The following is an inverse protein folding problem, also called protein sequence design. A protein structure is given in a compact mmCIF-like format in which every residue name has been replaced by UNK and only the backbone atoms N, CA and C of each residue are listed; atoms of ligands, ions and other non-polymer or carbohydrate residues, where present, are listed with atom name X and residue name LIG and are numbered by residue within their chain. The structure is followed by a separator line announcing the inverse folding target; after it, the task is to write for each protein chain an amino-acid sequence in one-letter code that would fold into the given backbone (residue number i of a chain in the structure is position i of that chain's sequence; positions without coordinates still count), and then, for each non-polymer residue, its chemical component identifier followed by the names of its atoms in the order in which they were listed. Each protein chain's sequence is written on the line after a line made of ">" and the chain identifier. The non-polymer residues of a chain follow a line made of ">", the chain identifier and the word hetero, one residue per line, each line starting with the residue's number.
data_IF_961460102943
#
_entry.id   IF_961460102943
#
_cell.length_a   1.000
_cell.length_b   1.000
_cell.length_c   1.000
_cell.angle_alpha   90.00
_cell.angle_beta   90.00
_cell.angle_gamma   90.00
#
_symmetry.space_group_name_H-M   'P 1'
#
loop_
_entity.id
_entity.type
_entity.pdbx_description
1 polymer ?
#
# COMPACT_ATOMS: atom_id res chain seq x y z
N UNK A 1 -55.54 14.53 -6.10
CA UNK A 1 -55.31 15.33 -5.64
C UNK A 1 -54.77 15.63 -4.09
N UNK A 2 -55.80 14.76 -3.33
CA UNK A 2 -55.81 14.16 -1.41
C UNK A 2 -54.60 13.57 -1.40
N UNK A 3 -54.46 12.46 -2.13
CA UNK A 3 -53.13 11.49 -2.33
C UNK A 3 -51.99 11.96 -2.46
N UNK A 4 -51.63 12.94 -3.03
CA UNK A 4 -50.72 13.72 -3.44
C UNK A 4 -50.18 14.66 -2.10
N UNK A 5 -50.61 14.94 -1.54
CA UNK A 5 -50.86 16.21 -0.19
C UNK A 5 -50.39 15.51 0.67
N UNK A 6 -51.21 14.47 1.19
CA UNK A 6 -51.01 13.58 2.18
C UNK A 6 -49.51 13.08 2.53
N UNK A 7 -49.17 12.56 0.64
CA UNK A 7 -47.76 12.24 0.47
C UNK A 7 -46.87 13.37 1.03
N UNK A 8 -47.22 14.68 0.41
CA UNK A 8 -46.59 15.91 0.53
C UNK A 8 -46.38 15.92 2.16
N UNK A 9 -47.11 15.70 3.06
CA UNK A 9 -47.14 16.32 4.08
C UNK A 9 -46.46 15.13 4.99
N UNK A 10 -46.19 13.70 3.89
CA UNK A 10 -45.38 12.87 5.07
C UNK A 10 -44.09 13.49 4.47
N UNK A 11 -43.59 13.31 3.60
CA UNK A 11 -42.63 13.68 3.39
C UNK A 11 -41.50 14.84 4.30
N UNK A 12 -42.60 16.11 4.40
CA UNK A 12 -42.08 17.09 5.22
C UNK A 12 -42.08 17.21 6.36
N UNK A 13 -42.49 15.73 6.88
CA UNK A 13 -42.33 15.72 8.07
C UNK A 13 -40.93 14.65 8.47
N UNK A 14 -40.90 13.57 7.44
CA UNK A 14 -39.74 13.12 7.55
C UNK A 14 -38.21 13.90 7.40
N UNK A 15 -38.35 14.90 6.32
CA UNK A 15 -37.38 15.96 6.09
C UNK A 15 -37.46 16.30 7.35
N UNK A 16 -38.09 16.94 8.15
CA UNK A 16 -37.77 17.49 9.30
C UNK A 16 -37.08 16.87 10.05
N UNK A 17 -37.87 15.13 10.69
CA UNK A 17 -37.10 14.40 11.33
C UNK A 17 -35.65 14.19 10.89
N UNK A 18 -35.24 14.01 9.64
CA UNK A 18 -33.67 14.03 9.32
C UNK A 18 -33.21 15.17 9.31
N UNK A 19 -33.56 16.39 9.41
CA UNK A 19 -32.63 17.44 9.49
C UNK A 19 -32.60 17.73 11.03
N UNK A 20 -33.42 17.16 11.77
CA UNK A 20 -32.62 17.29 13.36
C UNK A 20 -32.32 15.72 13.59
N UNK A 21 -32.33 15.09 13.31
CA UNK A 21 -31.40 13.92 13.53
C UNK A 21 -29.79 14.28 12.36
N UNK A 22 -29.66 15.30 11.55
CA UNK A 22 -28.54 15.40 11.22
C UNK A 22 -27.73 16.82 11.75
N UNK A 23 -28.39 17.51 12.64
CA UNK A 23 -28.39 18.56 13.58
C UNK A 23 -27.70 17.84 14.95
N UNK A 24 -28.15 16.90 15.31
CA UNK A 24 -27.52 16.25 16.35
C UNK A 24 -26.39 15.67 16.30
N UNK A 25 -26.20 14.90 15.44
CA UNK A 25 -24.94 13.97 14.60
C UNK A 25 -23.61 15.11 14.20
N UNK A 26 -24.37 15.94 13.99
CA UNK A 26 -23.49 17.14 13.62
C UNK A 26 -22.44 18.01 14.86
N UNK A 27 -23.60 18.29 15.85
CA UNK A 27 -22.96 18.46 17.29
C UNK A 27 -22.14 17.50 17.87
N UNK A 28 -22.91 16.28 17.78
CA UNK A 28 -22.20 15.23 18.28
C UNK A 28 -20.53 14.74 17.47
N UNK A 29 -20.15 15.18 16.55
CA UNK A 29 -18.85 14.83 16.12
C UNK A 29 -18.29 16.09 16.45
N UNK A 30 -18.68 17.58 16.46
CA UNK A 30 -18.36 18.46 16.98
C UNK A 30 -17.72 18.18 19.11
N UNK A 31 -18.67 17.78 19.48
CA UNK A 31 -18.26 17.70 20.58
C UNK A 31 -17.05 16.58 20.54
N UNK A 32 -17.01 15.31 19.72
CA UNK A 32 -15.82 14.85 19.57
C UNK A 32 -14.80 15.26 19.21
N UNK A 33 -14.66 15.95 18.43
CA UNK A 33 -13.40 16.91 17.82
C UNK A 33 -12.83 17.87 18.79
N UNK A 34 -13.60 18.47 19.46
CA UNK A 34 -13.26 19.14 20.50
C UNK A 34 -12.42 18.52 21.67
N UNK A 35 -13.23 17.09 21.93
CA UNK A 35 -12.55 16.27 23.42
C UNK A 35 -11.16 15.79 22.53
N UNK A 36 -11.24 15.63 21.27
CA UNK A 36 -9.93 14.65 20.61
C UNK A 36 -8.64 15.67 20.64
N UNK A 37 -9.03 17.28 20.00
CA UNK A 37 -8.04 18.28 20.75
C UNK A 37 -7.80 18.42 21.44
N UNK A 38 -8.61 18.48 22.71
CA UNK A 38 -8.17 18.99 24.09
C UNK A 38 -7.34 17.88 24.58
N UNK A 39 -7.68 16.96 24.62
CA UNK A 39 -6.37 15.87 24.45
C UNK A 39 -5.44 15.74 23.92
N UNK A 40 -5.00 16.49 22.93
CA UNK A 40 -3.60 16.83 21.81
C UNK A 40 -3.78 15.73 20.99
N UNK A 41 -5.05 15.10 20.35
CA UNK A 41 -5.00 14.17 19.46
C UNK A 41 -5.38 14.46 18.57
N UNK A 42 -4.77 13.83 17.37
CA UNK A 42 -5.26 14.01 16.03
C UNK A 42 -5.44 12.32 15.16
N UNK A 43 -6.67 13.42 14.48
CA UNK A 43 -6.86 12.19 13.47
C UNK A 43 -6.16 11.55 11.63
N UNK A 44 -5.16 10.81 11.98
CA UNK A 44 -4.39 10.39 10.64
C UNK A 44 -5.14 9.25 10.11
N UNK A 45 -5.24 9.64 8.64
CA UNK A 45 -5.72 8.87 7.58
C UNK A 45 -4.65 7.58 7.40
N UNK A 46 -4.74 6.18 7.47
CA UNK A 46 -4.14 4.90 7.10
C UNK A 46 -4.58 4.68 6.17
N UNK A 47 -4.17 3.86 5.48
CA UNK A 47 -4.76 2.59 4.67
C UNK A 47 -5.73 1.93 5.14
N UNK A 48 -5.94 1.44 6.04
CA UNK A 48 -6.93 0.63 6.79
C UNK A 48 -8.10 1.75 7.54
N UNK A 49 -7.67 3.02 7.69
CA UNK A 49 -8.52 3.32 7.99
C UNK A 49 -8.02 4.99 9.17
N UNK A 50 -8.82 5.54 9.68
CA UNK A 50 -8.45 6.71 10.65
C UNK A 50 -8.18 6.42 12.01
N UNK A 51 -6.56 6.24 12.64
CA UNK A 51 -6.13 6.23 13.88
C UNK A 51 -6.07 7.64 14.31
N UNK A 52 -5.94 7.30 16.03
CA UNK A 52 -6.05 8.62 16.38
C UNK A 52 -4.58 8.96 17.32
N UNK A 53 -3.64 9.61 16.66
CA UNK A 53 -2.69 10.06 17.56
C UNK A 53 -1.83 10.97 18.13
N UNK A 54 -0.97 10.83 18.90
CA UNK A 54 -0.74 12.31 19.12
C UNK A 54 0.22 13.26 17.99
N UNK A 55 -0.18 14.49 18.25
CA UNK A 55 0.39 15.60 17.15
C UNK A 55 2.03 15.03 16.88
N UNK A 56 2.77 14.56 17.84
CA UNK A 56 3.77 14.37 17.45
C UNK A 56 4.05 13.06 16.69
N UNK A 57 3.64 12.03 17.36
CA UNK A 57 3.08 10.85 16.54
C UNK A 57 2.99 10.84 14.95
N UNK A 58 1.79 11.89 14.76
CA UNK A 58 1.28 12.34 13.41
C UNK A 58 2.46 12.94 12.32
N UNK A 59 3.41 13.97 13.19
CA UNK A 59 4.24 14.37 12.32
C UNK A 59 5.39 13.55 12.16
N UNK A 60 5.71 12.61 13.33
CA UNK A 60 6.81 11.25 12.76
C UNK A 60 6.35 10.20 11.44
N UNK A 61 5.25 10.02 11.95
CA UNK A 61 4.29 9.23 10.43
C UNK A 61 4.37 10.13 9.28
N UNK A 62 4.63 10.91 9.15
CA UNK A 62 4.36 12.24 7.61
C UNK A 62 5.72 11.88 7.23
N UNK A 63 6.78 11.84 8.31
CA UNK A 63 8.25 11.74 7.62
C UNK A 63 8.22 10.08 7.27
N UNK A 64 7.49 9.63 7.68
CA UNK A 64 7.82 8.08 7.14
C UNK A 64 7.05 7.69 5.80
N UNK A 65 6.59 8.73 5.36
CA UNK A 65 5.77 8.67 4.04
C UNK A 65 4.32 8.11 3.84
N UNK A 66 3.77 7.75 2.63
CA UNK A 66 2.45 7.33 2.41
C UNK A 66 2.65 5.81 3.17
N UNK A 67 1.04 5.14 3.38
CA UNK A 67 0.98 3.79 3.63
C UNK A 67 -0.05 3.78 4.53
N UNK A 68 -0.25 2.14 5.08
CA UNK A 68 -0.68 1.92 6.28
C UNK A 68 0.47 2.06 7.86
N UNK A 69 -0.48 2.07 8.35
CA UNK A 69 0.71 2.46 9.95
C UNK A 69 1.59 1.39 9.52
N UNK A 70 1.32 0.01 9.18
CA UNK A 70 2.41 -0.62 9.45
C UNK A 70 3.43 -1.01 8.45
N UNK A 71 3.34 -0.23 7.16
CA UNK A 71 4.38 0.10 6.36
C UNK A 71 5.19 1.31 6.87
N UNK A 72 4.32 2.37 7.56
CA UNK A 72 5.22 2.89 7.87
C UNK A 72 6.18 2.98 9.18
N UNK A 73 5.62 2.25 10.17
CA UNK A 73 6.24 1.47 11.14
C UNK A 73 7.51 0.83 10.64
N UNK A 74 7.47 -0.31 9.73
CA UNK A 74 8.47 -0.83 9.19
C UNK A 74 9.71 0.01 8.09
N UNK A 75 9.28 1.17 7.98
CA UNK A 75 10.59 1.75 7.44
C UNK A 75 11.15 2.15 8.06
N UNK A 76 10.66 3.07 9.06
CA UNK A 76 11.44 3.46 10.33
C UNK A 76 12.36 2.42 11.09
N UNK A 77 11.93 1.09 11.16
CA UNK A 77 12.40 -0.21 11.96
C UNK A 77 13.62 -0.45 10.71
N UNK A 78 13.45 -0.09 9.60
CA UNK A 78 14.90 -0.54 8.59
C UNK A 78 15.50 0.71 8.34
N UNK A 79 15.46 1.89 8.29
CA UNK A 79 15.91 3.32 8.55
C UNK A 79 17.37 2.93 9.82
N UNK A 80 16.44 2.78 10.94
CA UNK A 80 17.38 2.44 12.31
C UNK A 80 17.85 1.23 12.57
N UNK A 81 17.51 0.60 11.33
CA UNK A 81 18.84 -0.74 11.44
C UNK A 81 19.88 -0.53 10.58
N UNK A 82 19.48 0.24 9.33
CA UNK A 82 20.77 0.65 8.50
C UNK A 82 21.42 1.74 9.42
N UNK A 83 21.10 2.38 10.01
CA UNK A 83 21.93 3.68 10.86
C UNK A 83 22.80 2.78 11.95
N UNK A 84 22.11 1.85 12.28
CA UNK A 84 22.82 1.13 13.38
C UNK A 84 24.04 0.17 12.68
N UNK A 85 23.78 -0.16 11.77
CA UNK A 85 24.97 -0.57 10.93
C UNK A 85 25.68 -0.05 10.15
N UNK A 86 25.90 1.28 9.79
CA UNK A 86 26.46 2.82 10.06
C UNK A 86 27.38 2.40 10.88
N UNK A 87 26.91 2.92 11.94
CA UNK A 87 27.72 2.89 13.29
C UNK A 87 28.61 2.26 14.02
N UNK A 88 28.20 0.49 13.30
CA UNK A 88 29.10 -0.71 13.70
C UNK A 88 30.48 -0.60 12.52
N UNK A 89 30.25 -0.37 11.33
CA UNK A 89 30.94 -0.15 10.63
C UNK A 89 32.06 1.08 10.83
N UNK A 90 31.48 2.32 10.72
CA UNK A 90 32.32 3.47 11.33
C UNK A 90 33.21 2.96 12.76
N UNK A 91 32.54 2.35 13.61
CA UNK A 91 33.73 1.58 14.67
C UNK A 91 34.22 0.93 14.58
N UNK A 92 34.36 0.41 13.74
CA UNK A 92 35.23 -0.79 13.08
C UNK A 92 36.02 -0.08 12.24
N UNK A 93 36.37 1.27 11.52
CA UNK A 93 36.95 1.49 10.55
C UNK A 93 38.12 2.64 11.92
N UNK A 94 37.09 3.12 12.57
CA UNK A 94 37.88 4.10 13.93
C UNK A 94 38.93 2.98 13.93
N UNK A 95 38.48 1.95 14.62
CA UNK A 95 39.61 0.97 15.74
C UNK A 95 40.46 0.60 14.91
N UNK A 96 40.05 0.15 13.55
CA UNK A 96 41.23 -0.26 12.53
C UNK A 96 42.37 0.99 12.34
N UNK A 97 41.97 2.52 11.91
CA UNK A 97 42.98 3.55 12.02
C UNK A 97 43.67 3.64 13.07
N UNK A 98 42.70 3.73 14.82
CA UNK A 98 43.71 3.77 15.84
C UNK A 98 44.97 2.58 15.75
N UNK A 99 44.76 1.26 15.50
CA UNK A 99 45.65 0.50 15.75
C UNK A 99 47.09 0.51 14.24
N UNK A 100 46.63 1.24 13.13
CA UNK A 100 47.23 1.64 12.18
C UNK A 100 48.30 2.91 12.86
N UNK A 101 47.63 3.61 13.30
CA UNK A 101 48.68 4.83 14.04
C UNK A 101 49.48 4.79 15.04
N UNK A 102 49.24 3.77 15.90
CA UNK A 102 49.58 2.97 16.78
C UNK A 102 50.66 2.47 16.28
N UNK A 103 50.49 1.00 15.17
CA UNK A 103 51.54 0.38 14.79
C UNK A 103 52.60 1.47 13.73
N UNK A 104 52.62 3.04 13.17
CA UNK A 104 53.49 3.86 13.05
C UNK A 104 54.27 4.68 13.75
N UNK A 105 53.85 4.33 14.77
CA UNK A 105 54.32 5.31 16.14
C UNK A 105 55.13 4.62 16.40
N UNK A 106 54.52 3.26 16.70
CA UNK A 106 55.97 1.81 17.29
C UNK A 106 57.38 2.12 16.29
N UNK A 107 56.98 2.09 14.73
CA UNK A 107 57.44 2.11 13.78
C UNK A 107 58.84 3.07 14.01
N UNK A 108 58.00 4.66 14.11
CA UNK A 108 58.94 5.94 14.63
C UNK A 108 60.10 5.60 15.77
N UNK A 109 59.57 4.89 16.95
CA UNK A 109 60.49 4.71 18.29
C UNK A 109 61.16 3.98 17.83
N UNK A 110 61.19 2.65 17.30
CA UNK A 110 62.44 1.51 17.34
C UNK A 110 63.23 2.36 16.43
N UNK A 111 63.27 3.23 15.57
CA UNK A 111 64.33 3.24 14.58
C UNK A 111 64.96 5.05 14.73
N UNK A 112 65.72 4.75 15.85
CA UNK A 112 66.53 5.90 15.94
C UNK A 112 67.46 5.92 14.96
N UNK A 113 68.70 6.52 14.59
CA UNK A 113 69.80 6.89 13.81
C UNK A 113 70.51 6.08 13.85
N UNK A 114 71.24 5.26 12.53
CA UNK A 114 71.82 4.13 12.15
C UNK A 114 70.93 2.63 12.35
N UNK A 115 71.25 2.36 11.39
CA UNK A 115 72.46 1.05 10.47
C UNK A 115 71.88 0.34 9.64
N UNK A 116 70.51 0.15 9.20
CA UNK A 116 70.32 -0.97 7.87
C UNK A 116 69.71 0.68 6.92
N UNK A 117 70.49 0.60 5.74
CA UNK A 117 70.72 1.98 4.65
C UNK A 117 68.97 2.00 4.38
N UNK A 118 69.09 3.51 3.86
CA UNK A 118 67.92 3.88 3.18
C UNK A 118 67.41 3.04 2.13
N UNK A 119 67.47 1.77 1.02
CA UNK A 119 67.44 0.65 0.81
C UNK A 119 66.78 -0.33 1.42
N UNK A 120 66.36 -0.83 2.48
CA UNK A 120 66.12 -1.72 3.25
C UNK A 120 64.37 -1.02 3.32
N UNK A 121 63.91 0.19 3.46
CA UNK A 121 62.71 1.23 3.81
C UNK A 121 62.19 1.26 2.24
N UNK A 122 63.14 1.57 1.23
CA UNK A 122 62.49 1.69 0.00
C UNK A 122 62.06 -0.18 -0.70
N UNK A 123 62.51 -1.06 -0.13
CA UNK A 123 62.31 -2.52 -0.01
C UNK A 123 60.80 -2.20 0.84
N UNK A 124 60.70 -2.29 2.11
CA UNK A 124 59.62 -2.61 2.77
C UNK A 124 58.47 -1.60 2.03
N UNK A 125 58.75 -0.26 1.70
CA UNK A 125 57.68 0.41 1.35
C UNK A 125 56.45 -0.58 -0.10
N UNK A 126 58.06 -0.77 -0.88
CA UNK A 126 57.59 -1.32 -1.90
C UNK A 126 56.37 -3.01 -1.59
N UNK A 127 57.01 -3.61 -0.91
CA UNK A 127 55.96 -4.79 -0.59
C UNK A 127 55.02 -4.14 -0.03
N UNK A 128 55.18 -3.19 0.84
CA UNK A 128 53.52 -3.28 1.20
C UNK A 128 52.52 -2.26 -0.06
N UNK A 129 53.59 -1.61 -0.42
CA UNK A 129 52.58 -1.15 -1.80
C UNK A 129 51.78 -2.25 -2.81
N UNK A 130 53.13 -3.49 -3.24
CA UNK A 130 52.48 -4.32 -4.17
C UNK A 130 51.39 -4.92 -2.58
N UNK A 131 51.42 -5.67 -1.88
CA UNK A 131 50.60 -6.20 -1.20
C UNK A 131 49.09 -5.24 -1.05
N UNK A 132 48.86 -3.99 -1.29
CA UNK A 132 47.60 -3.12 -1.48
C UNK A 132 47.39 -3.43 -2.50
N UNK A 133 48.18 -3.42 -3.47
CA UNK A 133 48.12 -3.59 -5.41
C UNK A 133 47.07 -4.97 -4.90
N UNK A 134 47.45 -5.91 -4.37
CA UNK A 134 46.62 -7.52 -4.64
C UNK A 134 45.97 -7.47 -3.98
N UNK A 135 45.51 -6.85 -2.67
CA UNK A 135 44.35 -6.88 -1.93
C UNK A 135 43.51 -5.68 -2.89
N UNK A 136 43.50 -4.24 -3.78
CA UNK A 136 43.12 -3.90 -4.39
C UNK A 136 42.11 -5.03 -5.39
N UNK A 137 43.20 -5.45 -5.83
CA UNK A 137 42.69 -6.88 -7.23
C UNK A 137 41.83 -7.71 -6.89
N UNK A 138 41.97 -8.11 -5.66
CA UNK A 138 40.75 -8.86 -5.29
C UNK A 138 39.75 -8.54 -4.85
N UNK A 139 39.73 -7.71 -4.14
CA UNK A 139 38.29 -6.75 -4.12
C UNK A 139 37.40 -6.43 -5.25
N UNK A 140 38.10 -5.70 -6.15
CA UNK A 140 37.75 -5.46 -7.44
C UNK A 140 36.97 -6.63 -8.12
N UNK A 141 38.31 -8.18 -7.92
CA UNK A 141 37.23 -9.34 -8.99
C UNK A 141 36.22 -9.66 -8.13
N UNK A 142 35.80 -9.54 -6.89
CA UNK A 142 34.83 -9.98 -5.82
C UNK A 142 34.03 -8.90 -6.13
N UNK A 143 33.56 -7.68 -6.27
CA UNK A 143 32.73 -6.51 -6.91
C UNK A 143 32.61 -7.11 -8.58
N UNK A 144 33.58 -7.58 -8.95
CA UNK A 144 32.96 -8.00 -10.63
C UNK A 144 32.46 -8.97 -10.74
N UNK A 145 32.17 -9.67 -9.84
CA UNK A 145 31.22 -10.81 -9.33
C UNK A 145 30.10 -11.22 -8.87
N UNK A 146 29.81 -9.74 -8.44
CA UNK A 146 28.78 -9.25 -7.64
C UNK A 146 27.93 -9.00 -8.67
N UNK A 147 28.83 -8.03 -9.50
CA UNK A 147 28.17 -7.20 -10.43
C UNK A 147 27.07 -8.04 -11.40
N UNK A 148 28.20 -9.25 -11.76
CA UNK A 148 27.54 -10.11 -12.48
C UNK A 148 26.57 -10.66 -11.87
N UNK A 149 26.40 -11.19 -11.06
CA UNK A 149 25.11 -12.00 -10.33
C UNK A 149 23.68 -10.83 -9.96
N UNK A 150 24.22 -10.00 -10.10
CA UNK A 150 23.08 -9.03 -10.13
C UNK A 150 22.72 -8.42 -11.20
N UNK A 151 23.12 -8.21 -12.06
CA UNK A 151 23.17 -8.13 -12.80
C UNK A 151 21.87 -9.40 -14.09
N UNK A 152 22.28 -10.56 -13.81
CA UNK A 152 21.35 -11.86 -13.70
C UNK A 152 20.00 -11.76 -12.96
N UNK A 153 20.28 -11.04 -11.67
CA UNK A 153 18.70 -11.35 -10.79
C UNK A 153 17.99 -9.63 -11.22
N UNK A 154 18.64 -9.03 -11.73
CA UNK A 154 17.62 -7.81 -12.63
C UNK A 154 17.20 -8.25 -14.00
N UNK A 155 17.83 -8.97 -14.77
CA UNK A 155 17.32 -9.53 -16.09
C UNK A 155 16.18 -10.28 -16.08
N UNK A 156 16.30 -11.67 -14.57
CA UNK A 156 15.10 -12.16 -14.10
C UNK A 156 13.72 -11.63 -13.74
N UNK A 157 14.09 -10.61 -12.71
CA UNK A 157 13.42 -9.74 -12.58
C UNK A 157 12.67 -8.65 -13.70
N UNK A 158 13.40 -8.53 -14.37
CA UNK A 158 12.43 -7.52 -15.45
C UNK A 158 11.89 -8.86 -16.24
N UNK A 159 12.28 -9.90 -16.87
CA UNK A 159 11.34 -10.86 -17.44
C UNK A 159 9.99 -10.96 -16.42
N UNK A 160 10.06 -11.12 -15.21
CA UNK A 160 9.00 -11.45 -14.62
C UNK A 160 7.77 -10.06 -14.35
N UNK A 161 8.40 -9.21 -14.28
CA UNK A 161 7.64 -8.09 -14.71
C UNK A 161 6.94 -7.82 -15.31
N UNK A 162 7.88 -7.89 -16.93
CA UNK A 162 6.48 -8.15 -18.55
C UNK A 162 5.82 -9.08 -18.33
N UNK A 163 5.96 -10.50 -17.82
CA UNK A 163 5.07 -11.20 -17.47
C UNK A 163 3.94 -11.17 -16.68
N UNK A 164 4.26 -10.45 -15.53
CA UNK A 164 2.83 -9.76 -14.83
C UNK A 164 2.21 -8.81 -15.58
N UNK A 165 3.03 -8.19 -16.18
CA UNK A 165 2.69 -6.78 -16.88
C UNK A 165 1.46 -7.60 -17.98
N UNK A 166 1.35 -8.35 -18.64
CA UNK A 166 0.81 -8.79 -19.65
C UNK A 166 -0.54 -9.79 -19.04
N UNK A 167 -0.31 -10.59 -17.97
CA UNK A 167 -0.64 -11.28 -17.13
C UNK A 167 -2.23 -9.98 -16.46
N UNK A 168 -1.77 -9.24 -16.06
CA UNK A 168 -2.86 -8.05 -15.73
C UNK A 168 -3.90 -7.18 -16.90
N UNK A 169 -2.60 -6.90 -18.18
CA UNK A 169 -3.91 -6.68 -19.33
C UNK A 169 -4.77 -7.72 -19.61
N UNK A 170 -4.52 -9.19 -19.52
CA UNK A 170 -5.40 -10.09 -19.74
C UNK A 170 -6.30 -9.56 -19.01
N UNK A 171 -6.21 -9.98 -17.57
CA UNK A 171 -7.14 -9.83 -16.57
C UNK A 171 -7.74 -8.72 -16.63
N UNK A 172 -7.69 -7.48 -16.70
CA UNK A 172 -8.23 -6.36 -17.31
C UNK A 172 -9.64 -6.28 -18.26
N UNK A 173 -8.74 -6.94 -19.63
CA UNK A 173 -9.65 -7.34 -20.46
C UNK A 173 -10.94 -8.44 -20.35
N UNK A 174 -10.20 -9.37 -19.43
CA UNK A 174 -11.91 -10.51 -18.65
C UNK A 174 -12.71 -9.56 -18.27
N UNK A 175 -12.24 -8.87 -17.34
CA UNK A 175 -13.02 -8.16 -16.57
C UNK A 175 -14.02 -7.09 -17.03
N UNK A 176 -13.87 -6.45 -17.93
CA UNK A 176 -14.50 -5.82 -18.77
C UNK A 176 -15.64 -6.35 -19.47
N UNK A 177 -14.91 -7.77 -20.08
CA UNK A 177 -16.30 -8.18 -20.90
C UNK A 177 -16.72 -9.01 -19.86
N UNK A 178 -16.75 -9.62 -19.01
CA UNK A 178 -16.95 -10.20 -17.64
C UNK A 178 -18.44 -8.87 -17.45
N UNK A 179 -17.96 -7.82 -17.13
CA UNK A 179 -19.02 -6.07 -17.13
C UNK A 179 -19.92 -6.28 -17.96
N UNK A 180 -19.29 -6.29 -19.51
CA UNK A 180 -20.28 -5.97 -20.55
C UNK A 180 -21.41 -7.27 -20.15
N UNK A 181 -21.08 -8.45 -20.18
CA UNK A 181 -22.05 -9.77 -20.16
C UNK A 181 -22.78 -9.45 -19.09
N UNK A 182 -21.87 -9.36 -17.97
CA UNK A 182 -23.21 -9.10 -17.04
C UNK A 182 -24.68 -8.36 -17.39
N UNK A 183 -23.72 -6.71 -17.94
CA UNK A 183 -25.26 -5.97 -18.45
C UNK A 183 -26.10 -6.53 -19.10
N UNK A 184 -25.62 -7.24 -20.26
CA UNK A 184 -26.61 -7.63 -21.24
C UNK A 184 -27.06 -8.93 -20.77
N UNK A 185 -26.85 -9.70 -19.67
CA UNK A 185 -28.10 -10.53 -18.91
C UNK A 185 -28.91 -9.45 -18.09
N UNK A 186 -28.30 -8.68 -17.48
CA UNK A 186 -29.43 -7.83 -16.89
C UNK A 186 -30.48 -6.71 -17.46
N UNK A 187 -30.34 -6.39 -18.44
CA UNK A 187 -31.03 -6.33 -19.47
C UNK A 187 -31.98 -7.42 -19.74
N UNK A 188 -31.95 -8.67 -20.37
CA UNK A 188 -32.59 -9.90 -20.60
C UNK A 188 -33.53 -10.07 -19.80
N UNK A 189 -32.87 -10.40 -18.45
CA UNK A 189 -33.81 -10.87 -17.44
C UNK A 189 -35.21 -9.84 -17.37
N UNK A 190 -34.60 -8.39 -17.16
CA UNK A 190 -35.43 -7.14 -16.88
C UNK A 190 -36.75 -7.67 -17.74
N UNK A 191 -36.38 -7.53 -19.22
CA UNK A 191 -37.14 -7.98 -20.43
C UNK A 191 -38.05 -9.23 -19.90
N UNK A 192 -37.38 -10.68 -19.44
CA UNK A 192 -38.30 -11.72 -19.34
C UNK A 192 -39.20 -11.40 -17.92
N UNK A 193 -38.50 -10.60 -17.01
CA UNK A 193 -39.90 -10.40 -16.00
C UNK A 193 -40.65 -9.38 -16.64
N UNK A 194 -40.55 -8.16 -17.58
CA UNK A 194 -42.00 -7.60 -17.83
C UNK A 194 -42.63 -8.69 -18.99
N UNK A 195 -41.92 -9.55 -19.67
CA UNK A 195 -42.94 -10.78 -20.65
C UNK A 195 -43.67 -11.08 -19.45
N UNK A 196 -43.10 -11.77 -18.18
CA UNK A 196 -43.83 -12.43 -17.30
C UNK A 196 -45.28 -11.65 -17.33
N UNK A 197 -44.69 -10.56 -16.54
CA UNK A 197 -45.88 -9.60 -15.93
C UNK A 197 -46.99 -9.00 -17.09
N UNK A 198 -46.74 -9.32 -18.20
CA UNK A 198 -47.99 -9.10 -19.34
C UNK A 198 -48.87 -10.48 -19.59
N UNK A 199 -47.85 -11.54 -19.20
CA UNK A 199 -48.57 -13.27 -19.79
C UNK A 199 -49.40 -13.32 -18.29
N UNK A 200 -49.10 -13.12 -17.19
CA UNK A 200 -49.53 -13.15 -16.25
C UNK A 200 -50.93 -12.49 -15.93
N UNK A 201 -50.82 -10.92 -16.25
CA UNK A 201 -51.92 -9.99 -16.80
C UNK A 201 -53.25 -10.80 -17.38
N UNK A 202 -52.41 -11.31 -18.87
CA UNK A 202 -53.12 -11.62 -20.08
C UNK A 202 -54.07 -12.76 -19.66
N UNK A 203 -53.05 -13.92 -18.81
CA UNK A 203 -53.60 -15.06 -18.65
C UNK A 203 -55.36 -14.99 -17.14
N UNK A 204 -54.91 -13.74 -16.47
CA UNK A 204 -55.88 -13.09 -14.98
C UNK A 204 -57.14 -12.97 -15.77
N UNK A 205 -57.17 -12.04 -17.10
CA UNK A 205 -58.40 -12.13 -18.21
C UNK A 205 -59.18 -12.84 -18.53
N UNK A 206 -58.85 -13.81 -18.98
CA UNK A 206 -58.75 -15.03 -19.65
C UNK A 206 -59.38 -16.09 -18.82
N UNK A 207 -58.95 -16.19 -17.11
CA UNK A 207 -59.37 -17.17 -16.25
C UNK A 207 -60.58 -16.29 -15.88
N UNK A 208 -60.70 -14.85 -15.68
CA UNK A 208 -62.16 -14.37 -15.66
C UNK A 208 -63.09 -14.16 -16.21
N UNK A 209 -62.75 -14.48 -18.10
CA UNK A 209 -63.54 -14.87 -18.93
C UNK A 209 -64.19 -16.29 -18.70
N UNK A 210 -63.34 -17.06 -18.61
CA UNK A 210 -63.83 -18.65 -18.28
C UNK A 210 -64.60 -18.46 -17.56
N UNK A 211 -64.47 -17.87 -16.20
CA UNK A 211 -65.64 -18.03 -15.15
C UNK A 211 -66.59 -17.10 -15.26
N UNK A 212 -66.89 -16.47 -15.94
CA UNK A 212 -67.98 -15.69 -16.15
C UNK A 212 -68.84 -16.66 -17.37
N UNK A 213 -67.81 -17.33 -18.22
CA UNK A 213 -68.78 -18.53 -19.30
C UNK A 213 -69.45 -19.39 -18.43
N UNK A 214 -68.65 -19.78 -17.61
CA UNK A 214 -68.97 -20.69 -16.66
C UNK A 214 -70.31 -21.27 -16.02
N UNK A 215 -70.33 -19.46 -15.20
CA UNK A 215 -71.42 -19.23 -14.60
C UNK A 215 -72.74 -18.94 -15.26
N UNK A 216 -72.75 -18.28 -16.14
CA UNK A 216 -73.52 -18.68 -17.29
C UNK A 216 -74.17 -19.50 -17.99
N UNK A 217 -73.53 -20.81 -18.34
CA UNK A 217 -73.58 -22.07 -18.80
C UNK A 217 -74.53 -22.74 -17.36
N UNK A 218 -74.26 -22.55 -16.55
CA UNK A 218 -74.57 -23.39 -14.85
C UNK A 218 -75.75 -22.37 -14.53
N UNK A 219 -75.94 -21.46 -14.68
CA UNK A 219 -77.15 -20.36 -14.88
C UNK A 219 -78.37 -20.93 -15.97
N UNK A 220 -78.27 -21.75 -17.16
CA UNK A 220 -78.78 -21.88 -18.13
C UNK A 220 -79.48 -23.81 -18.36
N UNK A 221 -78.83 -24.30 -16.83
CA UNK A 221 -79.00 -25.48 -17.10
C UNK A 221 -80.01 -25.32 -15.37
#
# INVERSE_FOLDING_TARGET
>A
HREKSRALDQLQRDLRKLQEENTFLQEGIRQRDELIEANGLVLVLNGDGPDLVTQEAAQLLDQAGHGSLDVRLKRFAEEKQQLQDEINRLQLDLAEERQKVTRLEQLSLVHGPQTNGPEMRLIEVQREANKQVDDYKYRLRKAEQENIALQSSVSRLETQVSRFKTTLEESEKLEDDLKAEKRKLQRECREAQARIEELETANKHLQKRIDKLKSARNSLK
#
